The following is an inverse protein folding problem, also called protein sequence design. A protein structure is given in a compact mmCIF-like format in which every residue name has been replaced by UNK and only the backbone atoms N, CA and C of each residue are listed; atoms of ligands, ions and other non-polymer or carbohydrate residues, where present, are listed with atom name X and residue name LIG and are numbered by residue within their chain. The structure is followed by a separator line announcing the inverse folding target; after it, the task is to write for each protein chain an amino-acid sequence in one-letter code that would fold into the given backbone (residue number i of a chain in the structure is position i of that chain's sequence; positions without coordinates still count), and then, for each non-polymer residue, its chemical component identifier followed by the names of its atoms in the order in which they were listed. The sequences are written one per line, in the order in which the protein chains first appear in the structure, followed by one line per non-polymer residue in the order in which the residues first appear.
data_IF_757656835529
#
_entry.id   IF_757656835529
#
_cell.length_a   1.000
_cell.length_b   1.000
_cell.length_c   1.000
_cell.angle_alpha   90.00
_cell.angle_beta   90.00
_cell.angle_gamma   90.00
#
_symmetry.space_group_name_H-M   'P 1'
#
loop_
_entity.id
_entity.type
_entity.pdbx_description
1 polymer ?
#
# COMPACT_ATOMS: atom_id res chain seq x y z
N UNK A 1 9.18 11.20 -14.42
CA UNK A 1 8.86 10.56 -12.84
C UNK A 1 8.21 10.50 -12.09
N UNK A 2 7.59 9.67 -10.86
CA UNK A 2 6.46 9.90 -9.96
C UNK A 2 7.26 10.91 -9.24
N UNK A 3 6.42 11.50 -8.48
CA UNK A 3 6.28 12.55 -7.48
C UNK A 3 7.10 12.36 -6.62
N UNK A 4 7.56 10.66 -5.94
CA UNK A 4 8.70 10.62 -5.10
C UNK A 4 9.74 9.65 -5.53
N UNK A 5 10.08 10.03 -7.17
CA UNK A 5 11.18 9.93 -7.39
C UNK A 5 11.03 8.52 -8.33
N UNK A 6 10.19 7.89 -8.20
CA UNK A 6 9.66 6.49 -8.60
C UNK A 6 9.70 6.44 -10.25
N UNK A 7 10.19 5.74 -10.75
CA UNK A 7 10.43 4.95 -12.33
C UNK A 7 8.60 4.70 -12.56
N UNK A 8 8.09 4.93 -13.55
CA UNK A 8 6.81 4.34 -13.56
C UNK A 8 6.69 2.77 -14.46
N UNK A 9 8.25 2.58 -15.21
CA UNK A 9 8.08 1.03 -15.14
C UNK A 9 9.26 0.33 -14.47
N UNK A 10 9.39 0.85 -13.18
CA UNK A 10 10.31 0.16 -11.91
C UNK A 10 9.74 -1.33 -11.89
N UNK A 11 10.30 -2.22 -12.13
CA UNK A 11 10.59 -3.98 -12.05
C UNK A 11 10.92 -3.87 -10.18
N UNK A 12 9.89 -4.42 -9.88
CA UNK A 12 10.17 -4.43 -7.84
C UNK A 12 10.75 -6.04 -7.62
N UNK A 13 11.21 -7.30 -8.68
CA UNK A 13 11.53 -8.16 -8.70
C UNK A 13 12.79 -8.49 -8.33
N UNK A 14 13.26 -7.25 -8.76
CA UNK A 14 14.73 -7.63 -8.43
C UNK A 14 15.44 -6.33 -7.06
N UNK A 15 14.29 -5.68 -6.52
CA UNK A 15 14.61 -4.58 -5.55
C UNK A 15 15.10 -5.53 -4.21
N UNK A 16 15.29 -5.26 -3.36
CA UNK A 16 15.60 -5.49 -2.18
C UNK A 16 14.24 -5.51 -1.06
N UNK A 17 13.71 -6.72 -0.56
CA UNK A 17 12.96 -6.89 0.37
C UNK A 17 12.60 -5.83 1.08
N UNK A 18 13.30 -4.93 1.75
CA UNK A 18 13.20 -3.73 2.50
C UNK A 18 12.82 -2.61 2.03
N UNK A 19 13.35 -2.28 0.47
CA UNK A 19 12.72 -1.22 -0.09
C UNK A 19 11.58 -1.40 -0.60
N UNK A 20 11.42 -2.64 -0.96
CA UNK A 20 9.95 -3.08 -1.30
C UNK A 20 9.08 -2.57 -0.27
N UNK A 21 9.46 -2.96 0.82
CA UNK A 21 8.70 -2.93 2.02
C UNK A 21 7.91 -1.44 2.29
N UNK A 22 8.95 -0.81 2.58
CA UNK A 22 8.92 0.75 2.33
C UNK A 22 8.39 1.58 1.34
N UNK A 23 8.38 1.16 0.39
CA UNK A 23 7.78 1.67 -0.97
C UNK A 23 6.10 1.32 -0.55
N UNK A 24 5.92 -0.20 -0.39
CA UNK A 24 4.45 -0.12 0.01
C UNK A 24 3.57 0.11 1.08
N UNK A 25 4.47 -0.12 2.12
CA UNK A 25 4.08 1.20 3.25
C UNK A 25 3.43 2.64 2.95
N UNK A 26 4.46 3.31 2.10
CA UNK A 26 4.32 4.74 1.85
C UNK A 26 3.29 4.79 1.04
N UNK A 27 3.18 3.68 -0.24
CA UNK A 27 1.69 3.49 -1.04
C UNK A 27 0.54 3.24 -0.50
N UNK A 28 0.56 2.36 0.33
CA UNK A 28 -0.41 2.03 1.40
C UNK A 28 -1.08 2.91 2.06
N UNK A 29 -0.39 4.06 2.46
CA UNK A 29 -0.80 5.56 3.57
C UNK A 29 -0.79 6.50 2.89
N UNK A 30 -0.84 6.53 1.38
CA UNK A 30 -1.00 7.58 0.59
C UNK A 30 -2.85 7.60 0.19
N UNK A 31 -3.99 8.78 0.37
CA UNK A 31 -4.71 9.14 0.01
C UNK A 31 -4.90 9.03 -1.94
N UNK A 32 -5.70 8.02 -1.95
CA UNK A 32 -6.76 8.35 -3.69
C UNK A 32 -7.38 9.27 -3.89
N UNK A 33 -7.62 10.04 -4.64
CA UNK A 33 -8.64 10.47 -5.57
C UNK A 33 -10.02 9.69 -5.46
N UNK A 34 -9.57 8.64 -6.65
CA UNK A 34 -10.41 7.29 -7.09
C UNK A 34 -11.13 6.66 -5.62
N UNK A 35 -10.45 6.81 -4.40
CA UNK A 35 -10.95 5.85 -3.53
C UNK A 35 -11.74 6.99 -2.53
N UNK A 36 -12.03 8.04 -3.27
CA UNK A 36 -12.72 9.59 -2.25
C UNK A 36 -11.71 10.30 -1.05
N UNK A 37 -10.62 10.08 -1.63
CA UNK A 37 -9.61 10.13 -0.89
C UNK A 37 -9.39 9.07 0.39
N UNK A 38 -9.43 8.28 0.43
CA UNK A 38 -9.28 7.02 1.47
C UNK A 38 -7.49 6.61 0.93
N UNK A 39 -7.03 6.03 2.05
CA UNK A 39 -5.69 5.38 1.57
C UNK A 39 -6.29 4.23 1.48
N UNK A 40 -5.42 3.42 0.50
CA UNK A 40 -5.43 1.86 0.10
C UNK A 40 -5.56 1.05 1.64
N UNK A 41 -4.84 1.38 2.68
CA UNK A 41 -4.81 0.38 3.92
C UNK A 41 -5.77 0.99 4.69
N UNK A 42 -6.66 1.84 4.40
CA UNK A 42 -8.36 2.24 5.08
C UNK A 42 -9.44 1.75 4.43
N UNK A 43 -9.15 1.73 2.78
CA UNK A 43 -10.16 0.82 1.80
C UNK A 43 -10.22 -1.09 2.18
N UNK A 44 -9.05 -1.04 2.79
CA UNK A 44 -8.99 -2.76 2.54
C UNK A 44 -9.29 -3.19 4.05
N UNK A 45 -8.80 -2.20 4.89
CA UNK A 45 -9.58 -2.93 6.38
C UNK A 45 -11.27 -2.52 6.38
N UNK A 46 -11.58 -1.80 5.81
CA UNK A 46 -13.17 -1.53 5.86
C UNK A 46 -14.00 -3.22 5.53
N UNK A 47 -13.03 -3.63 4.74
CA UNK A 47 -13.64 -5.17 4.14
C UNK A 47 -13.57 -6.23 4.25
N UNK A 48 -12.32 -5.82 5.85
CA UNK A 48 -12.02 -7.06 6.54
C UNK A 48 -12.68 -7.10 7.47
N UNK A 49 -13.06 -8.47 7.72
CA UNK A 49 -14.30 -8.72 9.11
C UNK A 49 -13.15 -8.62 10.66
N UNK A 50 -14.40 -8.60 11.55
CA UNK A 50 -13.76 -8.82 13.09
C UNK A 50 -13.71 -10.01 13.04
N UNK A 51 -13.92 -11.09 12.91
CA UNK A 51 -13.80 -12.56 12.71
C UNK A 51 -12.14 -12.81 12.15
N UNK A 52 -12.05 -12.43 10.66
CA UNK A 52 -10.68 -12.44 10.08
C UNK A 52 -9.71 -11.87 11.09
N UNK A 53 -9.96 -10.41 11.74
CA UNK A 53 -8.84 -10.05 12.24
C UNK A 53 -8.79 -10.71 14.11
N UNK A 54 -9.40 -11.67 14.63
CA UNK A 54 -8.88 -12.12 15.40
C UNK A 54 -8.65 -13.00 15.57
N UNK A 55 -8.12 -13.93 14.40
CA UNK A 55 -6.89 -14.65 13.89
C UNK A 55 -5.31 -14.58 14.22
N UNK A 56 -5.98 -13.12 14.48
CA UNK A 56 -3.97 -12.73 14.50
C UNK A 56 -3.92 -11.87 16.01
N UNK A 57 -4.60 -12.22 16.60
CA UNK A 57 -4.41 -11.88 17.95
C UNK A 57 -4.91 -12.77 19.24
#
# INVERSE_FOLDING_TARGET
MRRDGLSKKLDFRHLPNELVTQLMHRRNNIPRKSLNYRTPLEVFMSYVTEEQLSTFF
#
